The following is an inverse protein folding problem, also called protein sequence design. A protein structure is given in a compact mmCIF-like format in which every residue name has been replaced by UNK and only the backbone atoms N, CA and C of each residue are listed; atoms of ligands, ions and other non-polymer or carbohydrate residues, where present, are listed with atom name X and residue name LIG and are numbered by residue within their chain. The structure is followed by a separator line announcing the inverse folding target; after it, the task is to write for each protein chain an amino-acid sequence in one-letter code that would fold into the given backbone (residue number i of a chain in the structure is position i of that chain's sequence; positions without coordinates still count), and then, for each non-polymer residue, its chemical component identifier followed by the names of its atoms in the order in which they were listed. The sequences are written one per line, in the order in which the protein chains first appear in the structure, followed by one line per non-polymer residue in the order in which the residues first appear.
data_IF_957028652486
#
_entry.id   IF_957028652486
#
_cell.length_a   1.000
_cell.length_b   1.000
_cell.length_c   1.000
_cell.angle_alpha   90.00
_cell.angle_beta   90.00
_cell.angle_gamma   90.00
#
_symmetry.space_group_name_H-M   'P 1'
#
loop_
_entity.id
_entity.type
_entity.pdbx_description
1 polymer ?
#
# COMPACT_ATOMS: atom_id res chain seq x y z
N UNK A 1 10.31 11.67 15.79
CA UNK A 1 10.82 11.54 14.76
C UNK A 1 12.26 12.05 14.00
N UNK A 2 12.88 10.95 13.60
CA UNK A 2 14.42 11.65 12.96
C UNK A 2 14.75 12.36 11.66
N UNK A 3 13.43 12.01 10.71
CA UNK A 3 13.24 12.72 9.59
C UNK A 3 12.99 13.99 9.63
N UNK A 4 13.63 14.85 8.54
CA UNK A 4 12.55 16.25 8.44
C UNK A 4 13.25 16.47 6.92
N UNK A 5 12.40 17.69 6.50
CA UNK A 5 12.28 18.19 4.64
C UNK A 5 11.91 17.06 3.83
N UNK A 6 12.68 17.12 3.13
CA UNK A 6 12.24 16.15 1.25
C UNK A 6 11.66 14.38 2.03
N UNK A 7 12.70 14.51 3.08
CA UNK A 7 13.06 12.76 3.57
C UNK A 7 12.01 12.49 3.88
N UNK A 8 11.33 13.08 5.20
CA UNK A 8 10.39 13.38 5.99
C UNK A 8 8.72 13.11 4.90
N UNK A 9 8.95 13.89 3.74
CA UNK A 9 8.00 14.06 2.84
C UNK A 9 7.75 12.74 1.96
N UNK A 10 8.77 12.12 1.51
CA UNK A 10 9.07 11.05 0.95
C UNK A 10 8.63 9.62 1.69
N UNK A 11 8.49 9.65 2.85
CA UNK A 11 8.45 8.28 4.03
C UNK A 11 6.64 8.24 4.71
N UNK A 12 6.14 7.32 3.70
CA UNK A 12 4.62 7.30 3.84
C UNK A 12 4.21 7.33 5.21
N UNK A 13 4.89 6.48 6.21
CA UNK A 13 4.93 6.28 7.68
C UNK A 13 4.54 7.74 8.44
N UNK A 14 5.41 8.63 7.94
CA UNK A 14 5.86 9.90 8.48
C UNK A 14 5.14 10.88 8.14
N UNK A 15 5.04 10.50 6.62
CA UNK A 15 3.82 11.78 5.96
C UNK A 15 2.76 12.16 6.37
N UNK A 16 2.37 13.58 6.23
CA UNK A 16 0.49 13.76 7.43
C UNK A 16 -0.01 14.77 6.13
N UNK A 17 0.86 14.95 4.89
CA UNK A 17 0.32 15.43 3.54
C UNK A 17 0.39 16.93 3.99
N UNK A 18 -1.29 17.02 3.55
CA UNK A 18 -1.64 18.59 4.15
C UNK A 18 -1.95 19.02 5.60
N UNK A 19 -2.03 17.85 6.29
CA UNK A 19 -2.50 17.86 8.17
C UNK A 19 -0.95 18.27 8.34
N UNK A 20 0.20 18.76 8.54
CA UNK A 20 1.44 19.48 9.51
C UNK A 20 0.80 20.69 9.66
N UNK A 21 0.26 21.14 10.48
CA UNK A 21 0.66 22.22 11.64
C UNK A 21 1.42 23.04 11.29
N UNK A 22 1.14 24.44 11.63
CA UNK A 22 2.21 25.29 10.63
C UNK A 22 3.31 25.16 11.93
N UNK A 23 3.34 24.84 13.41
CA UNK A 23 4.56 24.77 14.49
C UNK A 23 5.19 23.18 13.62
N UNK A 24 4.77 22.50 13.02
CA UNK A 24 5.34 20.99 12.90
C UNK A 24 6.06 21.81 11.40
N UNK A 25 5.54 22.70 10.78
CA UNK A 25 6.41 22.62 9.19
C UNK A 25 7.68 23.63 9.33
N UNK A 26 7.12 24.42 10.50
CA UNK A 26 8.49 25.03 10.44
C UNK A 26 9.86 24.04 11.75
N UNK A 27 9.38 23.34 12.05
CA UNK A 27 10.22 22.69 13.36
C UNK A 27 10.87 21.09 12.22
N UNK A 28 10.10 20.74 11.69
CA UNK A 28 10.58 19.86 10.61
C UNK A 28 11.24 20.00 9.29
N UNK A 29 11.37 21.18 8.93
CA UNK A 29 11.51 21.73 7.62
C UNK A 29 10.97 21.60 6.49
N UNK A 30 9.62 21.64 6.27
CA UNK A 30 8.31 21.21 5.54
C UNK A 30 7.67 22.36 4.81
N UNK A 31 7.93 23.36 5.46
CA UNK A 31 7.18 24.81 4.71
C UNK A 31 8.12 25.24 3.64
N UNK A 32 7.05 25.28 2.88
CA UNK A 32 7.94 25.55 1.41
C UNK A 32 7.52 24.41 0.75
N UNK A 33 7.86 23.14 1.16
CA UNK A 33 8.04 21.74 0.57
C UNK A 33 6.24 21.44 0.17
N UNK A 34 5.24 21.31 1.12
CA UNK A 34 3.92 21.38 0.91
C UNK A 34 3.18 22.71 0.65
N UNK A 35 1.86 22.36 0.14
CA UNK A 35 1.10 23.69 -0.10
C UNK A 35 0.72 24.44 0.91
N UNK A 36 0.34 25.73 0.92
CA UNK A 36 0.38 26.20 2.26
C UNK A 36 -0.94 26.10 2.87
N UNK A 37 -1.76 25.49 2.51
CA UNK A 37 -3.06 25.05 3.24
C UNK A 37 -2.92 23.94 3.99
N UNK A 38 -3.65 24.12 4.87
CA UNK A 38 -3.46 22.92 6.43
C UNK A 38 -5.26 22.28 6.07
N UNK A 39 -4.90 21.17 6.40
CA UNK A 39 -6.48 20.23 5.98
C UNK A 39 -6.13 19.06 7.07
N UNK A 40 -7.01 19.13 8.16
CA UNK A 40 -7.71 18.36 9.27
C UNK A 40 -7.47 16.58 8.20
N UNK A 41 -7.32 15.57 9.22
CA UNK A 41 -7.36 14.22 8.43
C UNK A 41 -8.57 13.71 7.83
N UNK A 42 -9.74 14.57 8.37
CA UNK A 42 -10.98 14.00 7.69
C UNK A 42 -11.20 14.78 6.45
N UNK A 43 -10.75 16.35 6.34
CA UNK A 43 -10.96 16.92 4.95
C UNK A 43 -9.89 16.34 4.05
N UNK A 44 -9.12 15.61 4.45
CA UNK A 44 -8.30 14.79 3.60
C UNK A 44 -8.91 13.71 3.33
N UNK A 45 -9.21 12.65 4.37
CA UNK A 45 -10.13 11.97 3.86
C UNK A 45 -11.37 12.16 2.68
N UNK A 46 -12.01 13.03 3.24
CA UNK A 46 -13.26 13.44 2.33
C UNK A 46 -12.80 13.95 0.62
N UNK A 47 -10.98 14.30 0.32
CA UNK A 47 -10.71 14.40 -0.71
C UNK A 47 -10.41 12.95 -1.68
N UNK A 48 -10.12 12.07 -0.68
CA UNK A 48 -10.10 10.82 -1.33
C UNK A 48 -11.03 10.25 -1.65
N UNK A 49 -11.97 10.18 -0.63
CA UNK A 49 -13.17 9.62 -0.87
C UNK A 49 -14.00 10.08 -1.92
N UNK A 50 -14.06 11.21 -2.46
CA UNK A 50 -14.64 11.86 -3.69
C UNK A 50 -13.71 11.30 -4.93
N UNK A 51 -12.37 11.10 -5.26
CA UNK A 51 -12.01 10.38 -5.89
C UNK A 51 -12.20 8.74 -6.17
N UNK A 52 -11.94 8.12 -4.85
CA UNK A 52 -12.65 6.59 -5.00
C UNK A 52 -14.00 6.71 -5.46
N UNK A 53 -14.85 7.46 -4.90
CA UNK A 53 -16.29 7.22 -5.10
C UNK A 53 -16.52 7.61 -6.61
N UNK A 54 -16.03 8.96 -7.47
CA UNK A 54 -16.54 9.91 -8.72
C UNK A 54 -15.84 10.00 -9.40
N UNK A 55 -14.46 8.85 -9.17
CA UNK A 55 -12.98 9.25 -10.04
C UNK A 55 -13.48 8.54 -11.50
N UNK A 56 -13.13 9.36 -12.93
CA UNK A 56 -13.65 9.16 -13.75
C UNK A 56 -13.73 7.80 -14.51
N UNK A 57 -14.87 7.15 -14.78
CA UNK A 57 -15.10 6.17 -15.60
C UNK A 57 -14.31 6.40 -16.64
N UNK A 58 -14.60 7.34 -17.77
CA UNK A 58 -13.48 7.75 -18.83
C UNK A 58 -11.49 7.36 -18.76
N UNK A 59 -11.03 7.61 -17.37
CA UNK A 59 -9.77 7.23 -17.12
C UNK A 59 -9.83 5.54 -17.20
N UNK A 60 -11.00 4.34 -17.01
CA UNK A 60 -10.92 3.05 -17.61
C UNK A 60 -11.12 2.76 -18.80
N UNK A 61 -11.37 3.73 -19.77
CA UNK A 61 -11.58 3.58 -21.18
C UNK A 61 -10.10 2.65 -21.42
N UNK A 62 -9.18 2.81 -21.16
CA UNK A 62 -8.04 2.41 -21.64
C UNK A 62 -7.63 1.11 -20.85
N UNK A 63 -9.19 -0.04 -21.01
CA UNK A 63 -9.34 -1.49 -20.95
C UNK A 63 -8.09 -2.63 -21.45
N UNK A 64 -7.43 -2.80 -20.63
CA UNK A 64 -6.46 -4.11 -21.39
C UNK A 64 -7.48 -5.38 -21.75
N UNK A 65 -7.43 -5.88 -22.81
CA UNK A 65 -8.28 -7.10 -22.67
C UNK A 65 -7.55 -8.48 -22.09
N UNK A 66 -7.54 -8.18 -20.56
CA UNK A 66 -7.31 -9.42 -19.75
C UNK A 66 -8.12 -10.24 -19.06
N UNK A 67 -8.08 -11.39 -19.68
CA UNK A 67 -8.78 -12.47 -19.25
C UNK A 67 -9.07 -12.51 -17.75
N UNK A 68 -8.79 -11.98 -17.21
CA UNK A 68 -9.08 -11.51 -15.52
C UNK A 68 -10.12 -11.46 -14.98
N UNK A 69 -10.61 -10.56 -16.28
CA UNK A 69 -11.74 -9.97 -15.71
C UNK A 69 -13.17 -11.66 -15.96
N UNK A 70 -13.14 -12.33 -16.04
CA UNK A 70 -14.03 -13.82 -15.92
C UNK A 70 -13.73 -14.05 -14.61
N UNK A 71 -13.21 -12.93 -13.55
CA UNK A 71 -12.97 -13.81 -12.01
C UNK A 71 -13.44 -12.64 -10.94
N UNK A 72 -14.51 -12.24 -11.46
CA UNK A 72 -15.68 -11.05 -10.60
C UNK A 72 -14.67 -9.85 -10.32
N UNK A 73 -13.59 -9.42 -10.57
CA UNK A 73 -13.21 -8.06 -10.48
C UNK A 73 -13.92 -7.32 -11.74
N UNK A 74 -14.19 -6.34 -11.29
CA UNK A 74 -14.68 -4.99 -12.17
C UNK A 74 -13.23 -4.18 -12.61
N UNK A 75 -13.38 -3.04 -13.64
CA UNK A 75 -12.83 -2.39 -14.05
C UNK A 75 -12.84 -1.04 -12.51
N UNK A 76 -14.19 -1.01 -12.39
CA UNK A 76 -14.07 -0.01 -10.88
C UNK A 76 -13.33 -0.52 -9.82
N UNK A 77 -13.15 -2.06 -9.40
CA UNK A 77 -12.74 -2.26 -8.38
C UNK A 77 -11.24 -2.62 -8.39
N UNK A 78 -10.83 -2.11 -9.82
CA UNK A 78 -9.13 -1.84 -10.20
C UNK A 78 -8.80 -0.34 -10.17
N UNK A 79 -9.88 0.40 -11.00
CA UNK A 79 -9.63 2.11 -10.57
C UNK A 79 -9.60 2.26 -9.02
N UNK A 80 -10.78 1.62 -8.10
CA UNK A 80 -10.60 1.93 -6.54
C UNK A 80 -9.47 1.23 -5.95
N UNK A 81 -8.61 0.04 -6.04
CA UNK A 81 -7.73 -0.21 -5.59
C UNK A 81 -6.16 0.82 -6.24
N UNK A 82 -6.17 1.29 -7.23
CA UNK A 82 -5.12 2.21 -7.97
C UNK A 82 -5.32 3.58 -6.56
N UNK A 83 -6.54 3.83 -6.65
CA UNK A 83 -6.66 5.08 -5.67
C UNK A 83 -5.91 4.94 -4.24
N UNK A 84 -6.52 3.48 -3.61
CA UNK A 84 -6.19 3.25 -1.96
C UNK A 84 -4.57 2.92 -2.37
N UNK A 85 -3.95 2.46 -3.27
CA UNK A 85 -2.53 2.12 -3.12
C UNK A 85 -1.57 3.24 -3.80
N UNK A 86 -2.55 4.10 -4.15
CA UNK A 86 -2.06 5.57 -3.97
C UNK A 86 -1.92 6.54 -3.07
N UNK A 87 -2.65 6.16 -2.36
CA UNK A 87 -2.59 6.85 -0.37
C UNK A 87 -1.65 6.17 0.00
N UNK A 88 -2.25 4.71 0.20
CA UNK A 88 -0.75 3.66 1.19
C UNK A 88 0.87 4.13 0.62
N UNK A 89 0.96 4.63 -0.57
CA UNK A 89 2.41 4.93 -1.24
C UNK A 89 2.45 6.47 -0.66
N UNK A 90 1.89 7.23 -0.62
CA UNK A 90 2.12 8.65 0.19
C UNK A 90 1.78 8.67 1.64
N UNK A 91 1.17 7.76 2.54
CA UNK A 91 0.61 8.03 3.72
C UNK A 91 -0.34 7.19 4.44
N UNK A 92 0.15 6.45 4.78
CA UNK A 92 -0.49 5.42 5.47
C UNK A 92 -1.14 5.52 6.80
N UNK A 93 -0.48 6.47 7.46
CA UNK A 93 -1.88 6.92 8.34
C UNK A 93 -3.37 7.33 7.71
N UNK A 94 -3.33 8.17 6.91
CA UNK A 94 -4.33 8.27 5.94
C UNK A 94 -4.95 7.12 5.27
N UNK A 95 -4.34 6.42 4.75
CA UNK A 95 -4.54 4.75 4.01
C UNK A 95 -5.63 3.79 5.41
N UNK A 96 -4.71 3.69 6.70
CA UNK A 96 -5.59 2.85 7.32
C UNK A 96 -6.56 3.64 8.22
N UNK A 97 -6.45 5.10 8.04
CA UNK A 97 -7.92 6.02 8.59
C UNK A 97 -9.13 5.69 7.62
N UNK A 98 -8.70 5.93 6.53
CA UNK A 98 -9.67 5.61 5.34
C UNK A 98 -10.58 4.29 5.63
N UNK A 99 -9.18 3.32 5.10
CA UNK A 99 -9.75 1.86 5.63
C UNK A 99 -10.24 1.04 6.80
N UNK A 100 -10.27 1.69 7.78
CA UNK A 100 -10.80 1.62 8.93
C UNK A 100 -12.10 2.22 9.33
N UNK A 101 -12.08 3.27 8.80
CA UNK A 101 -13.49 4.34 8.50
C UNK A 101 -14.36 3.23 7.64
N UNK A 102 -14.29 2.65 6.34
CA UNK A 102 -15.13 2.13 5.85
C UNK A 102 -14.23 0.66 5.32
N UNK A 103 -14.37 -0.40 6.26
CA UNK A 103 -13.76 -1.22 6.06
C UNK A 103 -14.41 -2.60 5.84
N UNK A 104 -15.90 -2.47 5.43
CA UNK A 104 -16.48 -3.47 5.12
C UNK A 104 -16.56 -3.41 3.23
N UNK A 105 -16.53 -2.13 2.75
CA UNK A 105 -16.49 -1.62 1.34
C UNK A 105 -15.26 -1.72 1.01
N UNK A 106 -13.99 -1.32 1.64
CA UNK A 106 -12.97 -1.54 1.16
C UNK A 106 -11.85 -2.71 1.07
N UNK A 107 -12.00 -3.82 2.12
CA UNK A 107 -11.45 -4.91 2.32
C UNK A 107 -11.75 -5.57 1.27
N UNK A 108 -13.15 -5.72 0.39
CA UNK A 108 -12.75 -6.72 -0.59
C UNK A 108 -11.66 -5.95 -2.10
N UNK A 109 -11.63 -4.63 -2.15
CA UNK A 109 -10.67 -3.87 -3.26
C UNK A 109 -9.09 -4.07 -2.72
N UNK A 110 -8.92 -3.84 -1.50
CA UNK A 110 -7.55 -3.81 -1.03
C UNK A 110 -7.12 -5.86 -0.86
N UNK A 111 -7.95 -6.71 -0.53
CA UNK A 111 -7.94 -8.25 -0.79
C UNK A 111 -8.60 -9.41 -1.73
N UNK A 112 -9.15 -9.91 -1.41
CA UNK A 112 -10.06 -10.67 -2.56
C UNK A 112 -11.16 -10.42 -2.62
N UNK A 113 -11.59 -10.22 -4.02
CA UNK A 113 -10.47 -11.37 -5.06
C UNK A 113 -9.93 -9.89 -6.21
N UNK A 114 -9.56 -8.56 -5.80
CA UNK A 114 -8.96 -7.50 -6.32
C UNK A 114 -7.54 -7.87 -6.27
N UNK A 115 -6.86 -8.12 -5.35
CA UNK A 115 -5.45 -8.67 -5.07
C UNK A 115 -5.35 -9.75 -6.50
N UNK A 116 -5.92 -10.60 -6.45
CA UNK A 116 -5.83 -11.66 -7.63
C UNK A 116 -5.07 -11.25 -9.00
N UNK A 117 -5.87 -9.91 -9.31
CA UNK A 117 -5.57 -8.88 -10.81
C UNK A 117 -4.34 -8.72 -9.94
N UNK A 118 -3.91 -7.57 -9.08
CA UNK A 118 -2.89 -7.00 -8.85
C UNK A 118 -1.37 -7.79 -8.88
N UNK A 119 -1.53 -9.40 -8.41
CA UNK A 119 -0.80 -10.17 -8.06
C UNK A 119 -0.40 -10.35 -9.34
N UNK A 120 -1.07 -10.72 -10.32
CA UNK A 120 -1.06 -11.47 -11.98
C UNK A 120 -0.18 -10.18 -12.57
N UNK A 121 -0.98 -8.70 -12.52
CA UNK A 121 0.06 -7.80 -12.72
C UNK A 121 1.59 -7.21 -11.99
N UNK A 122 1.56 -8.09 -11.40
CA UNK A 122 2.71 -6.90 -9.93
C UNK A 122 3.67 -6.50 -10.63
N UNK A 123 4.13 -6.60 -11.92
CA UNK A 123 5.33 -6.47 -12.49
C UNK A 123 5.18 -5.12 -13.22
N UNK A 124 3.91 -5.03 -14.07
CA UNK A 124 3.42 -3.69 -14.43
C UNK A 124 2.94 -2.74 -13.41
N UNK A 125 2.50 -3.11 -12.53
CA UNK A 125 1.81 -2.24 -11.64
C UNK A 125 3.24 -1.80 -10.29
N UNK A 126 4.39 -2.58 -10.33
CA UNK A 126 5.51 -2.04 -9.24
C UNK A 126 5.94 -0.68 -9.47
N UNK A 127 5.40 -0.07 -8.15
CA UNK A 127 5.85 1.82 -8.06
C UNK A 127 7.18 2.09 -7.31
N UNK A 128 7.00 1.69 -6.12
CA UNK A 128 7.35 1.63 -4.39
C UNK A 128 8.04 -0.48 -3.96
N UNK A 129 9.63 -0.50 -3.45
CA UNK A 129 9.41 -1.60 -2.71
C UNK A 129 8.64 -1.68 -1.42
N UNK A 130 7.57 -2.90 -0.99
CA UNK A 130 6.92 -2.79 0.00
C UNK A 130 7.08 -4.04 0.99
N UNK A 131 8.18 -4.66 0.36
CA UNK A 131 8.57 -5.98 1.21
C UNK A 131 9.75 -6.05 1.35
N UNK A 132 10.32 -7.63 1.41
CA UNK A 132 12.03 -8.11 1.24
C UNK A 132 11.64 -9.30 0.37
N UNK A 133 12.31 -9.22 -0.18
CA UNK A 133 12.30 -10.30 -1.61
C UNK A 133 13.96 -11.01 -1.45
N UNK A 134 13.65 -12.51 -1.29
CA UNK A 134 14.71 -13.28 -1.55
C UNK A 134 14.57 -14.35 -2.69
N UNK A 135 15.61 -14.82 -3.01
CA UNK A 135 15.56 -15.82 -4.25
C UNK A 135 16.57 -16.88 -3.73
N UNK A 136 16.68 -17.64 -4.55
CA UNK A 136 17.57 -18.61 -5.05
C UNK A 136 18.79 -18.53 -4.44
N UNK A 137 19.88 -17.26 -5.07
CA UNK A 137 20.75 -17.07 -4.98
C UNK A 137 20.76 -16.36 -3.49
N UNK A 138 20.28 -16.07 -3.04
CA UNK A 138 20.56 -15.60 -1.87
C UNK A 138 20.75 -16.70 -0.37
N UNK A 139 20.71 -17.70 -0.92
CA UNK A 139 21.18 -18.64 0.05
C UNK A 139 22.57 -18.78 0.86
N UNK A 140 22.49 -18.59 1.94
CA UNK A 140 23.85 -18.54 3.02
C UNK A 140 24.02 -16.86 2.95
N UNK A 141 23.06 -16.08 2.78
CA UNK A 141 23.03 -14.75 2.95
C UNK A 141 21.25 -14.18 3.32
N UNK A 142 20.70 -14.89 3.49
CA UNK A 142 19.11 -14.29 3.67
C UNK A 142 19.38 -13.80 5.40
N UNK A 143 20.28 -14.28 5.99
CA UNK A 143 20.16 -13.98 7.29
C UNK A 143 20.98 -12.58 7.62
N UNK A 144 21.59 -11.88 6.70
CA UNK A 144 22.28 -10.76 6.42
C UNK A 144 21.24 -9.88 6.18
N UNK A 145 20.73 -9.69 5.27
CA UNK A 145 19.66 -9.48 4.18
C UNK A 145 19.02 -8.70 5.22
N UNK A 146 18.37 -9.87 6.02
CA UNK A 146 17.21 -8.86 7.10
C UNK A 146 17.42 -7.94 7.92
N UNK A 147 18.77 -7.48 8.00
CA UNK A 147 19.11 -6.47 9.06
C UNK A 147 19.34 -4.73 7.81
N UNK A 148 18.49 -5.32 6.76
CA UNK A 148 18.54 -4.15 5.38
C UNK A 148 17.00 -3.54 5.72
N UNK A 149 15.79 -4.47 6.70
CA UNK A 149 14.68 -3.99 7.04
C UNK A 149 14.72 -2.61 7.79
N UNK A 150 13.58 -1.76 7.80
CA UNK A 150 13.50 0.13 8.29
C UNK A 150 13.23 -0.37 9.70
N UNK A 151 12.89 -1.29 10.21
CA UNK A 151 12.53 -1.86 11.81
C UNK A 151 13.04 -3.34 12.28
N UNK A 152 14.11 -2.76 13.43
CA UNK A 152 14.46 -4.04 14.37
C UNK A 152 13.54 -4.54 15.17
N UNK A 153 12.06 -4.01 14.82
CA UNK A 153 11.18 -4.85 16.04
C UNK A 153 9.84 -5.43 14.71
N UNK A 154 9.69 -6.51 14.46
CA UNK A 154 8.74 -7.11 13.70
C UNK A 154 8.01 -7.71 14.72
N UNK A 155 6.70 -7.67 14.74
CA UNK A 155 5.59 -8.53 15.29
C UNK A 155 4.82 -9.77 14.19
N UNK A 156 5.11 -9.51 13.23
CA UNK A 156 4.49 -10.46 12.19
C UNK A 156 5.02 -10.50 10.89
N UNK A 157 5.33 -11.57 10.17
CA UNK A 157 5.85 -11.66 9.15
C UNK A 157 4.61 -12.28 8.56
N UNK A 158 4.22 -12.43 7.08
CA UNK A 158 3.78 -13.19 5.99
C UNK A 158 4.49 -12.94 4.96
N UNK A 159 4.87 -14.60 4.39
CA UNK A 159 5.82 -14.96 3.74
C UNK A 159 4.76 -15.77 2.72
N UNK A 160 5.37 -15.98 1.47
CA UNK A 160 4.79 -16.86 0.34
C UNK A 160 5.87 -17.14 -0.90
N UNK A 161 6.03 -18.44 -1.19
CA UNK A 161 6.88 -18.86 -3.07
C UNK A 161 6.14 -18.22 -3.75
N UNK A 162 4.79 -17.32 -4.12
CA UNK A 162 4.15 -17.26 -4.78
C UNK A 162 3.84 -18.49 -5.98
N UNK A 163 4.25 -19.39 -5.45
CA UNK A 163 3.71 -21.25 -6.33
C UNK A 163 1.94 -21.71 -6.25
N UNK A 164 1.85 -20.56 -5.42
CA UNK A 164 0.07 -21.41 -5.26
C UNK A 164 -1.49 -20.03 -5.22
N UNK A 165 -1.16 -18.68 -5.68
CA UNK A 165 -1.89 -17.46 -5.09
C UNK A 165 -3.24 -18.04 -5.60
N UNK A 166 -4.54 -18.29 -4.78
CA UNK A 166 -5.50 -18.40 -4.65
C UNK A 166 -5.89 -19.66 -5.83
N UNK A 167 -6.92 -18.93 -6.57
CA UNK A 167 -6.98 -19.98 -7.94
C UNK A 167 -6.44 -19.99 -9.37
N UNK A 168 -5.07 -18.77 -8.98
CA UNK A 168 -4.60 -18.12 -10.57
C UNK A 168 -3.47 -19.29 -10.66
N UNK A 169 -2.90 -20.04 -9.83
CA UNK A 169 -1.68 -20.85 -9.55
C UNK A 169 -0.81 -20.08 -9.33
N UNK A 170 0.64 -20.31 -10.19
CA UNK A 170 2.27 -20.00 -9.76
C UNK A 170 2.10 -18.76 -10.20
N UNK A 171 2.56 -17.63 -9.67
CA UNK A 171 2.45 -16.14 -9.92
C UNK A 171 4.00 -15.63 -9.62
N UNK A 172 4.79 -16.23 -8.36
CA UNK A 172 5.88 -16.42 -8.35
C UNK A 172 6.36 -15.34 -7.76
N UNK A 173 6.62 -13.82 -8.08
CA UNK A 173 7.59 -12.78 -7.42
C UNK A 173 5.83 -11.63 -7.41
N UNK A 174 5.03 -12.08 -8.31
CA UNK A 174 3.88 -11.07 -7.97
C UNK A 174 2.89 -12.00 -7.21
N UNK A 175 3.13 -13.16 -6.39
CA UNK A 175 2.42 -13.57 -4.86
C UNK A 175 2.44 -12.50 -3.67
N UNK A 176 3.59 -12.04 -3.72
CA UNK A 176 4.14 -10.63 -2.98
C UNK A 176 3.00 -9.70 -2.68
N UNK A 177 1.80 -9.49 -3.39
CA UNK A 177 0.60 -9.06 -3.26
C UNK A 177 0.04 -9.38 -2.08
N UNK A 178 -0.09 -10.91 -1.97
CA UNK A 178 -1.02 -11.50 -1.04
C UNK A 178 -0.85 -11.38 0.07
N UNK A 179 1.09 -11.02 0.27
CA UNK A 179 1.42 -10.70 1.76
C UNK A 179 1.37 -9.56 2.46
N UNK A 180 1.51 -8.54 1.64
CA UNK A 180 0.87 -6.84 1.66
C UNK A 180 0.11 -6.94 1.87
N UNK A 181 -1.36 -7.22 1.34
CA UNK A 181 -2.97 -7.46 1.48
C UNK A 181 -3.26 -8.07 2.90
N UNK A 182 -2.49 -8.88 3.35
CA UNK A 182 -2.84 -9.70 4.26
C UNK A 182 -2.49 -9.14 5.53
N UNK A 183 -1.07 -8.25 5.55
CA UNK A 183 -0.80 -7.16 6.49
C UNK A 183 -1.19 -5.98 6.61
N UNK A 184 -2.12 -5.64 5.31
CA UNK A 184 -3.00 -4.50 5.70
C UNK A 184 -3.79 -4.70 6.14
N UNK A 185 -4.83 -5.70 6.06
CA UNK A 185 -5.71 -6.37 7.16
C UNK A 185 -5.07 -6.37 8.69
N UNK A 186 -4.22 -7.14 9.10
CA UNK A 186 -3.61 -7.44 10.08
C UNK A 186 -3.58 -5.57 10.77
N UNK A 187 -2.93 -4.85 10.24
CA UNK A 187 -2.80 -3.16 10.33
C UNK A 187 -4.27 -3.14 10.76
N UNK A 188 -5.45 -3.53 9.65
CA UNK A 188 -6.43 -2.15 9.96
C UNK A 188 -7.36 -3.09 10.79
N UNK A 189 -7.41 -4.24 10.62
CA UNK A 189 -8.59 -5.08 12.05
C UNK A 189 -7.75 -5.52 13.02
N UNK A 190 -6.39 -6.12 12.91
CA UNK A 190 -5.78 -6.57 13.73
C UNK A 190 -5.04 -5.37 15.03
N UNK A 191 -5.05 -4.37 14.66
CA UNK A 191 -4.16 -3.07 15.25
C UNK A 191 -2.79 -3.36 15.50
N UNK A 192 -2.37 -4.15 14.68
CA UNK A 192 -1.09 -4.52 14.24
C UNK A 192 -0.50 -2.60 13.70
N UNK A 193 0.97 -2.22 14.41
CA UNK A 193 1.71 -1.22 13.82
C UNK A 193 2.35 -1.43 12.97
N UNK A 194 1.77 -0.68 11.81
CA UNK A 194 2.56 -0.78 10.32
C UNK A 194 3.84 -1.08 10.16
N UNK A 195 4.55 -0.04 11.06
CA UNK A 195 6.36 -0.57 11.09
C UNK A 195 6.33 -1.75 11.64
N UNK A 196 6.00 -2.26 12.17
CA UNK A 196 6.41 -4.18 13.02
C UNK A 196 5.77 -5.31 11.90
N UNK A 197 5.11 -4.94 10.61
CA UNK A 197 4.75 -5.98 9.78
C UNK A 197 5.66 -5.89 8.90
N UNK A 198 6.36 -7.12 8.15
CA UNK A 198 7.06 -7.92 6.85
C UNK A 198 6.22 -8.48 6.08
N UNK A 199 6.04 -7.83 4.91
CA UNK A 199 5.83 -9.16 4.01
C UNK A 199 7.11 -9.38 3.19
N UNK A 200 6.27 -10.71 2.78
CA UNK A 200 8.35 -11.53 2.32
C UNK A 200 7.45 -12.13 0.88
N UNK A 201 8.27 -12.32 0.03
CA UNK A 201 8.20 -13.20 -1.30
C UNK A 201 9.78 -13.99 -1.69
N UNK A 202 9.81 -15.60 -1.60
CA UNK A 202 11.02 -16.54 -1.79
C UNK A 202 10.86 -16.56 -3.54
#
# INVERSE_FOLDING_TARGET
VRKKGRNLVSDPISNKGLAFPLSERDRLSVRGLVPPRILSIQEQERVIMDEYTRGWAARAEQEPEDEIIKSGVSPDNIRKWKVLQSVQDRNETLFYRILMDNFQDMAPIIYTPTVGWACSHFSQLYRRPRGMYFSHGDRGEMASMVYNWESDEVDAVVITDGSRILGLGDLGLGGLGISIGKLDLYVAAGGFHPRRVLPVVL
#
